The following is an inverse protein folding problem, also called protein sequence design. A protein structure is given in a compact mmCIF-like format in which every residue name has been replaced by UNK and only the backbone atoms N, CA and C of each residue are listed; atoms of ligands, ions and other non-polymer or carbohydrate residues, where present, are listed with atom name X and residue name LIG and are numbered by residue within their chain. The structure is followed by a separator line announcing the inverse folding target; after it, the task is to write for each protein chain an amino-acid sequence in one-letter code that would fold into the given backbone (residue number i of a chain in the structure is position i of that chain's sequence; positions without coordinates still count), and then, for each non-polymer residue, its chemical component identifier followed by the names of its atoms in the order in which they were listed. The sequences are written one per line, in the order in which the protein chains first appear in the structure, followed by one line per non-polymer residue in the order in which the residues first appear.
data_IF_088123694981
#
_entry.id   IF_088123694981
#
_cell.length_a   1.000
_cell.length_b   1.000
_cell.length_c   1.000
_cell.angle_alpha   90.00
_cell.angle_beta   90.00
_cell.angle_gamma   90.00
#
_symmetry.space_group_name_H-M   'P 1'
#
loop_
_entity.id
_entity.type
_entity.pdbx_description
1 polymer ?
#
# COMPACT_ATOMS: atom_id res chain seq x y z
N UNK A 1 -14.57 11.53 8.14
CA UNK A 1 -14.57 9.96 8.54
C UNK A 1 -13.71 8.95 9.70
N UNK A 2 -14.32 8.14 10.34
CA UNK A 2 -13.23 7.57 11.00
C UNK A 2 -12.55 6.14 10.53
N UNK A 3 -11.33 6.06 10.90
CA UNK A 3 -10.67 4.50 11.16
C UNK A 3 -11.88 3.69 11.63
N UNK A 4 -12.10 2.38 10.94
CA UNK A 4 -12.95 1.34 11.70
C UNK A 4 -12.08 0.61 11.90
N UNK A 5 -11.43 0.37 13.23
CA UNK A 5 -10.56 -0.56 13.70
C UNK A 5 -11.70 -1.82 14.13
N UNK A 6 -11.27 -3.20 13.70
CA UNK A 6 -12.25 -4.32 13.57
C UNK A 6 -11.74 -5.49 15.01
N UNK A 7 -12.24 -5.46 15.85
CA UNK A 7 -11.64 -6.81 16.60
C UNK A 7 -11.33 -8.02 15.39
N UNK A 8 -9.87 -8.39 16.40
CA UNK A 8 -9.12 -9.46 15.86
C UNK A 8 -10.23 -11.08 15.81
N UNK A 9 -9.96 -11.68 14.51
CA UNK A 9 -10.52 -12.94 14.38
C UNK A 9 -9.52 -13.88 14.16
N UNK A 10 -10.01 -15.32 15.35
CA UNK A 10 -8.89 -16.43 15.30
C UNK A 10 -9.67 -17.62 14.55
N UNK A 11 -8.99 -17.97 14.10
CA UNK A 11 -9.34 -19.46 13.46
C UNK A 11 -8.23 -20.77 14.00
N UNK A 12 -8.78 -21.69 13.78
CA UNK A 12 -8.67 -23.38 14.43
C UNK A 12 -7.51 -23.56 13.21
N UNK A 13 -7.38 -23.39 12.26
CA UNK A 13 -6.49 -23.34 10.99
C UNK A 13 -5.41 -22.80 10.43
N UNK A 14 -4.46 -22.70 9.61
CA UNK A 14 -4.31 -21.92 8.91
C UNK A 14 -4.69 -21.45 7.59
N UNK A 15 -5.38 -22.73 6.79
CA UNK A 15 -6.10 -23.04 5.90
C UNK A 15 -7.54 -22.09 5.76
N UNK A 16 -7.97 -22.75 6.70
CA UNK A 16 -9.13 -21.67 7.22
C UNK A 16 -8.79 -20.25 7.11
N UNK A 17 -7.94 -19.87 8.08
CA UNK A 17 -7.43 -18.43 8.02
C UNK A 17 -7.00 -17.73 6.67
N UNK A 18 -6.31 -18.26 5.70
CA UNK A 18 -6.04 -17.74 4.57
C UNK A 18 -7.01 -18.17 3.43
N UNK A 19 -8.21 -18.97 3.91
CA UNK A 19 -9.27 -18.79 2.79
C UNK A 19 -9.87 -17.53 3.07
N UNK A 20 -10.25 -17.00 4.14
CA UNK A 20 -10.91 -15.77 5.02
C UNK A 20 -10.19 -14.67 4.38
N UNK A 21 -8.91 -14.49 4.39
CA UNK A 21 -7.80 -13.64 4.08
C UNK A 21 -8.29 -13.09 2.49
N UNK A 22 -7.69 -14.13 1.87
CA UNK A 22 -8.37 -14.27 0.24
C UNK A 22 -9.67 -13.57 0.04
N UNK A 23 -10.72 -14.17 0.98
CA UNK A 23 -12.21 -13.46 0.42
C UNK A 23 -12.47 -12.24 0.96
N UNK A 24 -12.00 -12.11 1.73
CA UNK A 24 -11.86 -10.56 2.50
C UNK A 24 -11.10 -9.44 1.37
N UNK A 25 -9.88 -10.09 0.84
CA UNK A 25 -9.21 -9.35 -0.14
C UNK A 25 -10.16 -9.13 -1.43
N UNK A 26 -10.80 -10.13 -1.97
CA UNK A 26 -11.66 -10.21 -3.04
C UNK A 26 -13.02 -9.20 -3.21
N UNK A 27 -13.80 -9.19 -1.87
CA UNK A 27 -14.42 -8.41 -1.50
C UNK A 27 -14.52 -6.68 -1.34
N UNK A 28 -12.74 -6.48 -0.84
CA UNK A 28 -12.41 -5.18 -1.01
C UNK A 28 -11.76 -5.11 -2.56
N UNK A 29 -11.33 -5.72 -2.88
CA UNK A 29 -11.00 -5.33 -4.67
C UNK A 29 -12.21 -5.31 -5.45
N UNK A 30 -13.01 -5.48 -5.17
CA UNK A 30 -14.56 -6.12 -5.84
C UNK A 30 -15.09 -4.81 -5.48
N UNK A 31 -15.09 -3.97 -4.44
CA UNK A 31 -15.61 -2.35 -4.13
C UNK A 31 -14.50 -1.58 -4.88
N UNK A 32 -13.48 -1.86 -5.42
CA UNK A 32 -12.62 -0.77 -5.61
C UNK A 32 -11.51 -0.03 -4.64
N UNK A 33 -11.71 -0.75 -3.44
CA UNK A 33 -11.49 -0.67 -2.15
C UNK A 33 -9.83 -1.29 -1.99
N UNK A 34 -8.75 -0.19 -1.75
CA UNK A 34 -7.27 -0.67 -1.49
C UNK A 34 -7.22 -1.13 -0.24
N UNK A 35 -6.29 -2.65 -0.40
CA UNK A 35 -5.89 -3.77 0.37
C UNK A 35 -4.37 -3.59 0.80
N UNK A 36 -3.78 -3.14 1.96
CA UNK A 36 -2.32 -3.74 2.11
C UNK A 36 -2.55 -4.76 3.39
N UNK A 37 -1.42 -5.75 2.80
CA UNK A 37 -2.12 -7.09 3.77
C UNK A 37 -0.28 -6.96 4.00
N UNK A 38 -0.57 -7.31 5.74
CA UNK A 38 0.78 -7.14 6.30
C UNK A 38 0.96 -8.38 6.76
N UNK A 39 1.87 -8.94 6.44
CA UNK A 39 2.79 -10.94 6.60
C UNK A 39 3.81 -10.58 7.73
N UNK A 40 4.36 -11.21 8.74
CA UNK A 40 5.19 -11.54 9.44
C UNK A 40 6.64 -11.99 8.76
N UNK A 41 6.62 -12.53 7.64
CA UNK A 41 7.99 -13.13 6.49
C UNK A 41 7.67 -12.99 5.08
N UNK A 42 8.91 -13.32 4.60
CA UNK A 42 9.02 -12.80 3.19
C UNK A 42 8.01 -14.91 2.26
N UNK A 43 8.47 -15.80 3.16
CA UNK A 43 7.41 -16.73 2.70
C UNK A 43 6.17 -16.55 2.74
N UNK A 44 5.30 -16.24 3.78
CA UNK A 44 4.47 -16.26 4.07
C UNK A 44 3.54 -14.93 3.16
N UNK A 45 4.17 -14.16 2.90
CA UNK A 45 3.80 -13.03 1.64
C UNK A 45 4.25 -13.89 0.42
N UNK A 46 4.83 -15.04 -0.06
CA UNK A 46 5.19 -15.74 -1.34
C UNK A 46 3.83 -16.36 -1.03
N UNK A 47 3.63 -17.26 -0.17
CA UNK A 47 2.72 -18.22 0.03
C UNK A 47 0.96 -17.73 -0.40
N UNK A 48 0.72 -16.35 0.06
CA UNK A 48 -0.47 -15.51 -0.33
C UNK A 48 -0.59 -15.38 -1.67
N UNK A 49 0.50 -14.58 -2.29
CA UNK A 49 1.21 -13.96 -3.51
C UNK A 49 0.24 -15.18 -4.59
N UNK A 50 1.09 -16.29 -4.11
CA UNK A 50 0.47 -17.17 -4.89
C UNK A 50 -0.54 -18.04 -5.23
N UNK A 51 -1.94 -17.92 -3.64
CA UNK A 51 -2.86 -17.98 -3.36
C UNK A 51 -3.61 -16.84 -4.06
N UNK A 52 -3.52 -15.42 -3.93
CA UNK A 52 -4.33 -14.16 -5.10
C UNK A 52 -3.84 -14.43 -6.86
N UNK A 53 -2.85 -15.00 -7.08
CA UNK A 53 -2.26 -15.15 -8.38
C UNK A 53 -3.28 -16.75 -9.12
N UNK A 54 -3.65 -17.60 -8.21
CA UNK A 54 -4.70 -18.68 -8.36
C UNK A 54 -6.15 -18.24 -8.67
N UNK A 55 -6.74 -16.86 -7.59
CA UNK A 55 -7.66 -16.04 -7.73
C UNK A 55 -7.73 -15.09 -8.95
N UNK A 56 -6.41 -15.30 -9.76
CA UNK A 56 -6.72 -14.03 -10.90
C UNK A 56 -6.29 -12.50 -10.41
N UNK A 57 -6.09 -12.45 -8.97
CA UNK A 57 -6.43 -11.37 -8.45
C UNK A 57 -5.06 -10.17 -8.65
N UNK A 58 -5.02 -9.30 -9.50
CA UNK A 58 -3.06 -8.40 -9.70
C UNK A 58 -3.49 -8.15 -8.66
N UNK A 59 -2.01 -8.27 -7.62
CA UNK A 59 -1.08 -7.65 -6.50
C UNK A 59 0.26 -7.57 -6.68
N UNK A 60 0.60 -6.60 -6.31
CA UNK A 60 2.41 -6.21 -6.02
C UNK A 60 3.00 -7.06 -4.87
N UNK A 61 3.56 -7.15 -4.67
CA UNK A 61 4.52 -7.90 -3.53
C UNK A 61 5.74 -6.96 -2.89
N UNK A 62 6.05 -6.14 -1.54
CA UNK A 62 6.75 -5.52 -0.69
C UNK A 62 7.60 -6.45 -0.11
N UNK A 63 8.93 -6.96 -0.72
CA UNK A 63 9.38 -8.02 0.01
C UNK A 63 11.01 -7.06 -0.03
N UNK A 64 12.12 -6.58 1.15
CA UNK A 64 13.28 -6.29 1.31
C UNK A 64 14.62 -6.75 -0.30
N UNK A 65 13.95 -7.61 -1.10
CA UNK A 65 15.02 -7.23 -2.20
C UNK A 65 15.13 -6.63 -3.05
N UNK A 66 13.91 -5.86 -3.56
CA UNK A 66 13.82 -4.65 -4.60
C UNK A 66 13.97 -3.03 -3.73
N UNK A 67 14.36 -2.68 -3.51
CA UNK A 67 13.93 -1.10 -2.79
C UNK A 67 13.99 -0.48 -3.69
N UNK A 68 14.56 -0.14 -4.64
CA UNK A 68 14.25 0.97 -5.71
C UNK A 68 12.60 0.66 -6.49
N UNK A 69 12.03 -0.30 -6.67
CA UNK A 69 10.64 -0.96 -6.73
C UNK A 69 9.64 -0.65 -5.64
N UNK A 70 10.07 -0.83 -4.44
CA UNK A 70 9.45 -0.65 -2.79
C UNK A 70 9.06 0.52 -3.02
N UNK A 71 9.13 1.87 -3.00
CA UNK A 71 9.01 3.04 -2.78
C UNK A 71 7.93 3.13 -4.18
N UNK A 72 8.16 3.22 -5.37
CA UNK A 72 6.64 2.87 -6.14
C UNK A 72 5.82 2.12 -5.85
N UNK A 73 5.73 0.88 -5.39
CA UNK A 73 4.85 0.17 -5.07
C UNK A 73 3.69 0.92 -4.09
N UNK A 74 4.68 0.88 -2.95
CA UNK A 74 3.86 2.04 -1.75
C UNK A 74 2.97 3.20 -2.45
N UNK A 75 3.67 3.93 -2.92
CA UNK A 75 3.53 4.90 -3.50
C UNK A 75 1.91 4.92 -4.38
N UNK A 76 1.69 3.91 -5.22
CA UNK A 76 0.75 3.31 -5.40
C UNK A 76 -0.19 2.33 -4.77
N UNK A 77 -0.36 2.21 -3.57
CA UNK A 77 -0.56 1.05 -3.09
C UNK A 77 -2.19 1.77 -2.51
N UNK A 78 -2.30 3.28 -2.30
CA UNK A 78 -3.46 3.59 -2.10
C UNK A 78 -4.78 3.79 -3.91
N UNK A 79 -4.20 3.18 -5.14
CA UNK A 79 -5.03 3.54 -5.67
C UNK A 79 -6.27 2.40 -5.90
N UNK A 80 -7.44 3.03 -6.58
CA UNK A 80 -8.67 2.19 -6.67
C UNK A 80 -8.23 0.71 -7.00
N UNK A 81 -8.38 -0.02 -5.91
CA UNK A 81 -8.27 -1.76 -6.58
C UNK A 81 -7.09 -2.51 -5.95
N UNK A 82 -6.37 -1.73 -5.35
CA UNK A 82 -4.69 -1.85 -5.34
C UNK A 82 -4.67 -3.00 -4.13
N UNK A 83 -4.39 -3.86 -4.56
CA UNK A 83 -4.03 -5.07 -3.55
C UNK A 83 -2.34 -5.23 -3.08
N UNK A 84 -2.26 -4.79 -1.57
CA UNK A 84 -0.30 -4.62 -1.95
C UNK A 84 -0.15 -6.08 -0.29
N UNK A 85 1.21 -6.64 -0.96
CA UNK A 85 1.63 -7.58 0.28
C UNK A 85 2.58 -6.99 0.75
N UNK A 86 2.53 -6.67 1.76
CA UNK A 86 3.98 -6.67 2.62
C UNK A 86 4.18 -7.03 3.89
N UNK A 87 6.15 -7.55 3.89
CA UNK A 87 6.65 -7.87 5.01
C UNK A 87 6.68 -6.76 6.31
N UNK A 88 6.58 -7.03 7.36
CA UNK A 88 6.60 -5.66 8.48
C UNK A 88 6.89 -4.81 7.94
N UNK A 89 8.49 -4.77 7.70
CA UNK A 89 9.39 -2.98 7.50
C UNK A 89 8.64 -2.62 6.31
N UNK A 90 8.88 -3.36 4.89
CA UNK A 90 8.68 -2.79 3.75
C UNK A 90 7.78 -1.39 3.67
N UNK A 91 8.45 -0.33 2.91
CA UNK A 91 8.00 1.06 2.88
C UNK A 91 7.60 2.09 3.61
N UNK A 92 8.47 1.47 4.72
CA UNK A 92 8.36 2.30 5.71
C UNK A 92 9.58 3.85 5.60
N UNK A 93 8.39 5.19 5.94
CA UNK A 93 8.62 6.09 5.85
C UNK A 93 8.19 7.19 4.59
N UNK A 94 7.69 6.33 3.56
CA UNK A 94 6.92 6.45 2.66
C UNK A 94 5.42 6.54 3.22
N UNK A 95 4.34 7.46 2.70
CA UNK A 95 3.11 7.48 2.81
C UNK A 95 1.85 6.95 1.82
N UNK A 96 1.25 6.65 2.32
CA UNK A 96 0.26 5.98 1.05
C UNK A 96 -0.93 6.86 0.97
N UNK A 97 -0.86 7.39 0.00
CA UNK A 97 -2.04 8.58 -0.27
C UNK A 97 -2.86 8.14 -1.30
N UNK A 98 -4.43 7.93 -0.93
CA UNK A 98 -5.31 7.47 -1.83
C UNK A 98 -5.39 8.24 -3.05
N UNK A 99 -5.82 7.24 -4.02
CA UNK A 99 -5.53 7.70 -5.49
C UNK A 99 -4.04 7.63 -5.87
N UNK A 100 -3.43 7.06 -4.97
CA UNK A 100 -1.63 7.26 -5.39
C UNK A 100 -1.06 8.54 -4.99
N UNK A 101 0.24 8.75 -5.59
CA UNK A 101 1.26 9.82 -5.46
C UNK A 101 1.52 10.58 -7.17
N UNK A 102 1.12 11.53 -6.82
CA UNK A 102 1.37 12.28 -8.40
C UNK A 102 2.47 12.37 -8.12
N UNK A 103 3.38 13.28 -7.38
CA UNK A 103 4.67 13.68 -7.15
C UNK A 103 5.93 12.23 -7.59
N UNK A 104 5.60 11.42 -7.31
CA UNK A 104 6.19 9.89 -7.83
C UNK A 104 5.77 9.70 -8.98
N UNK A 105 4.40 9.60 -9.15
CA UNK A 105 4.62 9.72 -10.81
C UNK A 105 5.55 10.96 -11.60
N UNK A 106 4.88 11.76 -11.27
CA UNK A 106 5.72 13.00 -12.37
C UNK A 106 7.58 12.80 -12.04
N UNK A 107 7.85 12.67 -10.90
CA UNK A 107 9.53 12.40 -10.64
C UNK A 107 9.93 10.77 -12.09
N UNK A 108 8.96 9.91 -11.38
CA UNK A 108 8.93 8.90 -12.50
C UNK A 108 9.05 9.21 -14.29
N UNK A 109 8.63 10.26 -14.47
CA UNK A 109 7.89 10.71 -15.50
C UNK A 109 9.01 11.26 -16.30
N UNK A 110 9.92 12.33 -15.47
CA UNK A 110 11.45 13.21 -15.60
C UNK A 110 12.17 11.41 -15.74
N UNK A 111 12.26 11.24 -15.16
CA UNK A 111 13.71 9.46 -15.50
C UNK A 111 13.63 8.99 -16.69
N UNK A 112 12.40 9.04 -17.16
CA UNK A 112 11.66 8.65 -18.48
C UNK A 112 12.25 9.51 -19.72
N UNK A 113 12.47 10.76 -19.34
CA UNK A 113 12.29 11.80 -20.31
C UNK A 113 13.96 12.01 -20.51
N UNK A 114 14.71 11.36 -18.77
CA UNK A 114 16.39 11.28 -19.64
C UNK A 114 17.06 12.12 -18.41
N UNK A 115 16.27 12.67 -17.64
CA UNK A 115 16.77 13.28 -16.54
C UNK A 115 17.54 12.75 -15.16
N UNK A 116 18.65 12.73 -14.52
CA UNK A 116 19.28 11.97 -13.57
C UNK A 116 18.44 12.38 -12.56
N UNK A 117 18.82 11.72 -11.42
CA UNK A 117 18.27 12.13 -10.15
C UNK A 117 18.25 13.13 -9.36
N UNK A 118 19.94 13.75 -9.59
CA UNK A 118 20.30 15.09 -9.20
C UNK A 118 19.32 16.40 -9.66
N UNK A 119 19.49 16.20 -11.22
CA UNK A 119 18.13 17.30 -11.71
C UNK A 119 16.93 17.02 -10.99
N UNK A 120 16.28 15.71 -11.05
CA UNK A 120 14.79 15.58 -10.76
C UNK A 120 14.99 16.33 -9.25
N UNK A 121 15.80 15.76 -8.27
CA UNK A 121 15.83 16.35 -6.75
C UNK A 121 15.42 17.51 -6.95
N UNK A 122 16.27 18.95 -7.91
CA UNK A 122 16.64 20.19 -8.20
C UNK A 122 15.10 20.61 -8.19
N UNK A 123 14.74 20.39 -9.59
CA UNK A 123 13.17 20.14 -10.01
C UNK A 123 12.43 19.99 -9.20
N UNK A 124 12.41 20.02 -8.42
CA UNK A 124 11.02 19.16 -7.15
C UNK A 124 11.63 20.23 -6.22
N UNK A 125 12.75 21.04 -6.01
CA UNK A 125 12.84 22.02 -4.58
C UNK A 125 11.99 23.34 -4.97
N UNK A 126 12.97 24.21 -4.13
CA UNK A 126 12.21 25.66 -4.31
C UNK A 126 13.84 26.46 -4.49
N UNK A 127 14.99 26.04 -4.90
CA UNK A 127 16.11 26.99 -5.15
C UNK A 127 16.11 27.70 -5.95
N UNK A 128 16.33 28.72 -6.05
CA UNK A 128 16.48 29.58 -7.56
C UNK A 128 17.43 29.39 -8.75
N UNK A 129 17.11 29.01 -9.45
CA UNK A 129 18.23 28.92 -10.73
C UNK A 129 17.86 29.93 -12.33
N UNK A 130 19.19 29.79 -13.01
CA UNK A 130 19.20 30.76 -14.12
C UNK A 130 19.39 29.41 -15.08
N UNK A 131 19.77 28.30 -14.81
CA UNK A 131 20.20 26.99 -15.23
C UNK A 131 19.08 26.60 -16.05
N UNK A 132 19.31 26.76 -17.91
CA UNK A 132 18.31 26.21 -18.63
C UNK A 132 17.66 24.85 -18.48
N UNK A 133 18.43 23.70 -17.92
CA UNK A 133 17.90 22.47 -18.15
C UNK A 133 17.28 22.26 -17.50
N UNK A 134 17.40 22.52 -15.82
CA UNK A 134 16.69 22.95 -14.38
C UNK A 134 15.35 23.52 -14.35
N UNK A 135 15.37 24.28 -15.23
CA UNK A 135 14.12 25.44 -15.41
C UNK A 135 13.10 24.19 -16.85
N UNK A 136 13.81 24.05 -17.75
CA UNK A 136 12.69 22.59 -18.24
C UNK A 136 12.61 21.54 -17.50
N UNK A 137 13.25 21.04 -16.84
CA UNK A 137 12.96 20.17 -16.36
C UNK A 137 11.56 19.99 -14.56
N UNK A 138 11.88 21.59 -14.22
CA UNK A 138 10.74 21.85 -13.18
C UNK A 138 9.41 22.33 -14.24
N UNK A 139 9.30 22.78 -15.26
CA UNK A 139 8.21 23.16 -16.06
C UNK A 139 7.94 21.94 -16.57
N UNK A 140 8.72 20.32 -16.98
CA UNK A 140 7.99 19.42 -17.11
C UNK A 140 7.40 18.68 -15.61
N UNK A 141 8.50 18.66 -14.98
CA UNK A 141 7.59 18.47 -13.53
C UNK A 141 5.87 19.08 -13.07
N UNK A 142 6.08 20.18 -13.24
CA UNK A 142 4.61 21.03 -12.73
C UNK A 142 3.66 20.69 -13.69
N UNK A 143 4.04 20.12 -15.01
CA UNK A 143 3.06 20.15 -16.01
C UNK A 143 2.95 18.39 -15.75
N UNK A 144 3.53 17.46 -15.65
CA UNK A 144 3.27 16.18 -14.95
C UNK A 144 2.29 15.67 -13.77
N UNK A 145 2.76 16.51 -12.64
CA UNK A 145 2.28 16.49 -12.11
C UNK A 145 0.80 16.77 -11.86
N UNK A 146 1.06 18.00 -12.45
CA UNK A 146 -0.99 18.50 -12.85
C UNK A 146 -1.66 17.00 -13.13
N UNK A 147 -1.02 17.06 -14.79
CA UNK A 147 -1.93 15.86 -15.16
C UNK A 147 -2.21 14.87 -14.48
N UNK A 148 -0.94 14.06 -13.55
CA UNK A 148 -1.14 13.31 -12.75
C UNK A 148 -1.91 13.33 -11.32
N UNK A 149 -2.39 14.69 -10.83
CA UNK A 149 -3.43 15.33 -10.01
C UNK A 149 -4.58 15.02 -10.16
N UNK A 150 -4.97 15.34 -11.28
CA UNK A 150 -6.12 15.76 -11.61
C UNK A 150 -6.84 14.02 -11.64
N UNK A 151 -6.14 12.87 -12.11
CA UNK A 151 -6.50 11.36 -12.05
C UNK A 151 -6.27 11.16 -10.59
N UNK A 152 -5.77 11.49 -9.71
CA UNK A 152 -5.33 10.54 -8.37
C UNK A 152 -6.29 11.50 -7.87
N UNK A 153 -7.14 12.94 -7.42
CA UNK A 153 -8.33 13.28 -7.01
C UNK A 153 -9.39 12.65 -7.17
N UNK A 154 -9.53 12.16 -8.44
CA UNK A 154 -10.69 11.36 -9.05
C UNK A 154 -10.83 10.12 -8.59
N UNK A 155 -9.62 9.51 -8.76
CA UNK A 155 -9.43 8.24 -7.95
C UNK A 155 -9.71 8.37 -6.75
N UNK A 156 -9.23 9.15 -5.64
CA UNK A 156 -8.65 9.32 -4.72
C UNK A 156 -10.39 9.48 -3.81
N UNK A 157 -11.61 9.73 -4.42
CA UNK A 157 -12.61 10.24 -4.03
C UNK A 157 -13.98 8.76 -4.29
N UNK A 158 -13.51 7.82 -5.31
CA UNK A 158 -13.94 6.78 -5.12
C UNK A 158 -12.93 5.88 -4.49
N UNK A 159 -12.09 5.48 -3.91
CA UNK A 159 -11.48 5.30 -2.99
C UNK A 159 -11.93 5.23 -1.42
N UNK A 160 -12.34 6.99 -0.84
CA UNK A 160 -12.88 7.39 0.27
C UNK A 160 -14.17 6.66 -0.11
N UNK A 161 -15.19 6.66 -0.80
CA UNK A 161 -16.23 6.27 -1.00
C UNK A 161 -16.42 4.51 -0.77
N UNK A 162 -15.40 3.86 -0.98
CA UNK A 162 -15.37 2.46 -0.86
C UNK A 162 -15.21 1.78 0.30
N UNK A 163 -14.44 2.77 1.03
CA UNK A 163 -14.17 3.01 2.35
C UNK A 163 -12.52 3.31 2.70
N UNK A 164 -11.90 3.67 1.74
CA UNK A 164 -10.33 4.02 2.12
C UNK A 164 -9.60 3.18 1.81
N UNK A 165 -8.41 3.18 2.57
CA UNK A 165 -7.33 1.87 2.47
C UNK A 165 -7.89 0.69 3.74
N UNK A 166 -7.79 -0.54 2.92
CA UNK A 166 -8.03 -1.20 4.27
C UNK A 166 -6.51 -1.82 4.83
N UNK A 167 -6.55 -2.04 5.73
CA UNK A 167 -5.16 -2.74 6.37
C UNK A 167 -5.73 -4.52 6.39
N UNK A 168 -5.02 -5.93 6.54
CA UNK A 168 -5.04 -6.93 6.92
C UNK A 168 -4.05 -7.24 7.40
N UNK A 169 -3.81 -7.35 8.78
CA UNK A 169 -2.42 -8.41 9.39
C UNK A 169 -2.98 -9.72 9.75
N UNK A 170 -1.81 -10.45 9.12
CA UNK A 170 -2.10 -11.67 8.78
C UNK A 170 -1.67 -12.49 10.15
N UNK A 171 -1.17 -11.91 11.11
CA UNK A 171 -0.63 -11.96 12.35
C UNK A 171 -0.07 -11.45 13.02
N UNK A 172 0.18 -11.53 14.51
CA UNK A 172 0.25 -10.37 15.72
C UNK A 172 1.76 -10.75 15.85
N UNK A 173 2.55 -9.37 15.75
CA UNK A 173 3.79 -9.43 15.83
C UNK A 173 4.01 -9.95 16.96
N UNK A 174 5.45 -10.30 17.86
CA UNK A 174 5.65 -10.12 19.15
C UNK A 174 5.64 -8.80 19.81
N UNK A 175 5.78 -7.85 18.83
CA UNK A 175 5.96 -6.20 19.45
C UNK A 175 4.74 -5.54 18.90
N UNK A 176 3.88 -5.35 19.37
CA UNK A 176 2.55 -4.31 19.64
C UNK A 176 2.94 -2.86 18.83
N UNK A 177 3.79 -2.74 19.27
CA UNK A 177 4.55 -1.30 18.20
C UNK A 177 5.03 -1.86 16.58
N UNK A 178 5.01 -2.74 15.84
CA UNK A 178 5.02 -3.08 14.85
C UNK A 178 3.38 -3.14 14.08
N UNK A 179 2.58 -3.90 14.69
CA UNK A 179 0.93 -3.88 14.49
C UNK A 179 0.81 -2.67 14.56
N UNK A 180 0.96 -1.79 15.24
CA UNK A 180 0.63 -0.40 15.73
C UNK A 180 1.22 0.89 14.03
N UNK A 181 2.15 0.23 13.72
CA UNK A 181 3.15 0.90 12.39
C UNK A 181 1.83 0.40 11.75
N UNK A 182 2.03 -1.01 11.47
CA UNK A 182 0.93 -1.21 9.86
C UNK A 182 -0.03 -0.65 10.22
N UNK A 183 -1.12 -0.63 11.37
CA UNK A 183 -2.45 0.19 11.65
C UNK A 183 -2.34 1.30 11.30
N UNK A 184 -1.47 2.20 11.88
CA UNK A 184 -1.35 3.55 11.23
C UNK A 184 -1.20 3.96 9.97
N UNK A 185 -0.82 2.79 8.54
CA UNK A 185 -0.91 3.39 7.35
C UNK A 185 -2.70 3.61 6.73
N UNK A 186 -3.39 3.45 7.60
CA UNK A 186 -5.05 3.64 6.96
C UNK A 186 -5.23 5.07 8.20
N UNK A 187 -6.02 5.68 7.74
CA UNK A 187 -7.22 6.61 8.40
C UNK A 187 -6.39 7.64 8.78
N UNK A 188 -5.33 7.93 7.64
CA UNK A 188 -4.35 9.22 8.00
C UNK A 188 -5.31 10.25 7.33
N UNK A 189 -4.16 11.42 7.59
CA UNK A 189 -5.39 13.28 7.47
C UNK A 189 -6.26 13.23 7.46
N UNK A 190 -7.40 12.74 8.17
CA UNK A 190 -8.96 12.26 8.08
C UNK A 190 -9.28 11.05 7.25
N UNK A 191 -8.59 10.75 6.51
CA UNK A 191 -9.35 9.55 5.47
C UNK A 191 -10.14 8.62 5.94
N UNK A 192 -11.21 8.19 5.64
CA UNK A 192 -11.78 6.93 5.98
C UNK A 192 -10.87 5.75 6.08
N UNK A 193 -10.73 4.86 6.63
CA UNK A 193 -10.30 3.50 6.60
C UNK A 193 -10.70 2.41 7.17
N UNK A 194 -10.29 1.41 7.10
CA UNK A 194 -10.45 -0.09 7.88
C UNK A 194 -9.55 -0.85 8.36
N UNK A 195 -9.07 -1.81 9.34
CA UNK A 195 -8.61 -2.85 9.58
C UNK A 195 -9.13 -3.83 10.00
N UNK A 196 -8.16 -5.21 10.05
CA UNK A 196 -8.85 -6.30 10.59
C UNK A 196 -7.14 -6.85 10.68
N UNK A 197 -6.84 -7.92 12.31
CA UNK A 197 -5.90 -8.90 12.22
C UNK A 197 -6.93 -10.25 12.25
N UNK A 198 -5.86 -11.25 11.73
CA UNK A 198 -6.43 -12.35 11.81
C UNK A 198 -5.28 -13.40 12.29
N UNK A 199 -5.69 -14.04 13.39
CA UNK A 199 -4.70 -14.98 13.97
C UNK A 199 -4.89 -16.41 13.99
N UNK A 200 -4.20 -17.42 14.29
CA UNK A 200 -4.48 -18.79 14.32
C UNK A 200 -4.47 -19.14 15.89
N UNK A 201 -5.23 -19.78 16.25
CA UNK A 201 -5.74 -20.25 17.68
C UNK A 201 -3.94 -21.41 18.28
N UNK A 202 -3.41 -20.42 19.40
CA UNK A 202 -2.71 -21.12 19.69
C UNK A 202 -3.10 -22.21 20.64
N UNK A 203 -4.60 -22.94 20.89
CA UNK A 203 -5.09 -23.42 21.80
C UNK A 203 -4.92 -24.77 20.59
N UNK A 204 -4.24 -26.41 21.33
CA UNK A 204 -4.01 -27.69 20.49
C UNK A 204 -4.99 -27.93 20.45
N UNK A 205 -5.50 -28.47 19.34
CA UNK A 205 -6.68 -29.39 18.81
C UNK A 205 -7.17 -30.15 20.01
N UNK A 206 -6.31 -30.68 20.81
CA UNK A 206 -6.69 -32.21 21.65
C UNK A 206 -7.77 -31.17 22.98
N UNK A 207 -8.63 -30.31 23.09
CA UNK A 207 -8.89 -29.31 23.76
C UNK A 207 -10.49 -29.49 23.92
N UNK A 208 -10.48 -29.85 22.73
CA UNK A 208 -11.91 -29.83 21.78
C UNK A 208 -12.74 -31.22 21.99
N UNK A 209 -12.97 -31.23 23.17
CA UNK A 209 -14.52 -32.75 22.84
C UNK A 209 -15.89 -32.11 23.57
#
# INVERSE_FOLDING_TARGET
MQRIDNPDVVYKTDAGKNRAIIQQILDCHAKGQPVLVGTVSIEKSEYLSKLLKRQGVPHNVLNAKHHEQEALIVAQAGKLGAVTIATNMAGRGTDIVLGGNADYLARADLRKAGYDDDVIAFATGYADTDDEELLAARALYAEKKAEHQAVVDVEAEKVKEAGGLFIIGTERHESRRIDNQLRGRSGRQGDPGGQLNWQRSLIPNNLAT
#
